data_IF_789560310371
#
_entry.id   IF_789560310371
#
_cell.length_a   1.000
_cell.length_b   1.000
_cell.length_c   1.000
_cell.angle_alpha   90.00
_cell.angle_beta   90.00
_cell.angle_gamma   90.00
#
_symmetry.space_group_name_H-M   'P 1'
#
loop_
_entity.id
_entity.type
_entity.pdbx_description
1 polymer ?
#
# COMPACT_ATOMS: atom_id res chain seq x y z
N UNK A 1 5.58 2.34 5.70
CA UNK A 1 5.63 1.43 4.77
C UNK A 1 6.77 1.60 3.53
N UNK A 2 7.22 0.65 3.18
CA UNK A 2 8.81 0.73 2.00
C UNK A 2 8.17 0.33 0.66
N UNK A 3 8.20 0.57 -0.73
CA UNK A 3 8.31 0.45 -1.21
C UNK A 3 9.67 0.00 -2.23
N UNK A 4 9.79 -1.14 -2.62
CA UNK A 4 10.95 -1.93 -3.01
C UNK A 4 10.24 -1.96 -4.64
N UNK A 5 11.65 -2.13 -5.47
CA UNK A 5 11.92 -2.75 -7.34
C UNK A 5 12.08 -3.83 -6.83
N UNK A 6 11.72 -5.17 -7.67
CA UNK A 6 11.54 -6.65 -7.40
C UNK A 6 13.46 -6.73 -7.40
N UNK A 7 14.41 -5.96 -7.98
CA UNK A 7 15.55 -6.53 -7.24
C UNK A 7 15.98 -6.00 -5.97
N UNK A 8 15.02 -5.70 -5.52
CA UNK A 8 15.72 -5.32 -3.87
C UNK A 8 15.80 -4.06 -3.18
N UNK A 9 15.79 -2.69 -4.36
CA UNK A 9 16.54 -1.00 -4.15
C UNK A 9 14.92 -0.89 -3.41
N UNK A 10 15.69 -0.40 -2.58
CA UNK A 10 14.29 1.10 -1.95
C UNK A 10 13.93 1.63 -2.91
N UNK A 11 13.00 2.25 -3.53
CA UNK A 11 12.35 2.75 -4.10
C UNK A 11 11.49 3.88 -3.45
N UNK A 12 11.36 3.67 -2.41
CA UNK A 12 10.69 5.08 -1.81
C UNK A 12 9.67 4.76 -0.27
N UNK A 13 9.11 5.47 0.43
CA UNK A 13 8.79 5.16 1.67
C UNK A 13 7.04 6.10 1.74
N UNK A 14 5.94 5.28 1.89
CA UNK A 14 5.05 6.11 2.29
C UNK A 14 4.96 5.98 3.74
N UNK A 15 4.91 7.35 3.87
CA UNK A 15 4.55 8.10 5.34
C UNK A 15 3.46 8.12 6.04
N UNK A 16 2.66 7.53 7.00
CA UNK A 16 1.87 8.05 7.57
C UNK A 16 1.86 8.39 8.97
N UNK A 17 0.83 8.94 10.19
CA UNK A 17 1.36 8.95 11.23
C UNK A 17 1.73 8.08 12.02
N UNK A 18 1.47 7.09 12.14
CA UNK A 18 1.10 5.86 12.65
C UNK A 18 1.92 4.33 12.11
N UNK A 19 2.58 3.16 12.69
CA UNK A 19 3.33 2.17 12.51
C UNK A 19 2.16 1.60 11.60
N UNK A 20 2.60 0.74 10.61
CA UNK A 20 1.47 0.13 9.58
C UNK A 20 2.06 -1.45 10.03
N UNK A 21 0.92 -1.86 9.85
CA UNK A 21 1.01 -3.50 10.43
C UNK A 21 0.50 -4.61 8.79
N UNK A 22 -0.13 -3.98 8.12
CA UNK A 22 -0.54 -4.85 7.18
C UNK A 22 -1.41 -3.88 5.30
N UNK A 23 -1.31 -4.31 4.22
CA UNK A 23 -1.77 -3.10 2.86
C UNK A 23 -2.35 -4.03 2.22
N UNK A 24 -2.88 -4.06 1.91
CA UNK A 24 -3.86 -4.45 0.21
C UNK A 24 -4.37 -3.41 -0.41
N UNK A 25 -4.35 -4.03 -1.75
CA UNK A 25 -4.55 -3.28 -3.08
C UNK A 25 -6.22 -3.68 -3.11
N UNK A 26 -7.18 -3.03 -3.11
CA UNK A 26 -8.40 -3.19 -3.38
C UNK A 26 -9.62 -2.17 -4.08
N UNK A 27 -10.99 -2.06 -3.67
CA UNK A 27 -11.78 -1.35 -4.41
C UNK A 27 -12.52 -1.89 -6.05
N UNK A 28 -12.97 -1.39 -6.60
CA UNK A 28 -13.43 -1.60 -8.02
C UNK A 28 -12.96 -1.87 -8.92
N UNK A 29 -11.65 -1.02 -9.05
CA UNK A 29 -10.63 -1.30 -10.04
C UNK A 29 -9.53 -1.78 -9.53
N UNK A 30 -9.48 -2.32 -8.07
CA UNK A 30 -7.75 -2.94 -7.43
C UNK A 30 -7.29 -1.91 -7.46
N UNK A 31 -7.64 -0.45 -7.38
CA UNK A 31 -6.51 0.55 -7.77
C UNK A 31 -6.64 1.59 -6.67
N UNK A 32 -7.02 0.93 -5.21
CA UNK A 32 -7.39 1.88 -3.82
C UNK A 32 -6.18 0.86 -2.99
N UNK A 33 -5.60 1.67 -2.89
CA UNK A 33 -4.20 1.23 -1.32
C UNK A 33 -4.74 1.09 0.13
N UNK A 34 -5.09 0.14 0.52
CA UNK A 34 -5.61 0.31 2.08
C UNK A 34 -4.20 -0.15 2.86
N UNK A 35 -4.08 0.65 4.55
CA UNK A 35 -3.30 0.54 4.98
C UNK A 35 -3.94 0.19 6.12
N UNK A 36 -3.92 -0.86 7.36
CA UNK A 36 -4.03 -0.92 8.64
C UNK A 36 -2.45 -0.05 9.40
N UNK A 37 -3.11 0.96 10.39
CA UNK A 37 -2.36 0.96 11.28
C UNK A 37 -2.48 1.02 12.85
N UNK A 38 -1.75 1.49 13.60
CA UNK A 38 -2.38 1.03 15.25
C UNK A 38 -3.87 1.36 15.71
N UNK A 39 -4.36 2.65 15.37
CA UNK A 39 -5.69 3.05 15.42
C UNK A 39 -6.26 3.54 14.58
N UNK A 40 -5.96 3.71 13.09
CA UNK A 40 -6.36 4.18 11.99
C UNK A 40 -6.21 3.21 10.52
N UNK A 41 -7.23 3.29 9.90
CA UNK A 41 -6.90 3.07 8.55
C UNK A 41 -7.37 3.74 7.39
N UNK A 42 -6.11 3.85 6.83
CA UNK A 42 -5.81 5.12 5.68
C UNK A 42 -5.95 4.26 4.56
N UNK A 43 -6.42 5.15 3.36
CA UNK A 43 -6.75 4.33 2.42
C UNK A 43 -5.76 5.80 0.91
N UNK A 44 -5.26 5.15 0.11
CA UNK A 44 -5.10 6.20 -1.32
C UNK A 44 -5.45 5.74 -2.60
N UNK A 45 -6.11 6.47 -3.82
CA UNK A 45 -6.09 6.08 -4.76
C UNK A 45 -4.55 6.48 -5.50
N UNK A 46 -4.51 4.91 -6.01
CA UNK A 46 -2.78 4.76 -7.08
C UNK A 46 -2.97 4.81 -8.40
N UNK A 47 -2.24 5.97 -8.82
CA UNK A 47 -2.10 5.81 -10.18
C UNK A 47 -2.00 4.20 -11.12
N UNK A 48 -1.58 3.06 -10.27
CA UNK A 48 -1.37 1.45 -10.61
C UNK A 48 -2.66 1.00 -10.22
N UNK A 49 -3.22 -0.44 -10.92
CA UNK A 49 -3.80 -1.24 -10.67
C UNK A 49 -2.74 -2.36 -9.98
N UNK A 50 -3.45 -2.78 -8.27
CA UNK A 50 -2.45 -3.67 -7.85
C UNK A 50 -2.95 -5.47 -8.45
N UNK A 51 -1.28 -5.94 -8.41
CA UNK A 51 -1.50 -7.24 -8.90
C UNK A 51 -2.73 -8.23 -8.91
N UNK A 52 -2.83 -9.22 -9.89
CA UNK A 52 -4.16 -10.10 -9.67
C UNK A 52 -3.77 -11.03 -8.71
N UNK A 53 -4.97 -11.01 -8.06
CA UNK A 53 -5.17 -12.00 -6.57
C UNK A 53 -4.97 -13.70 -7.77
N UNK A 54 -4.22 -14.48 -6.81
CA UNK A 54 -4.28 -16.04 -7.16
C UNK A 54 -5.70 -16.64 -6.45
#
# INVERSE_FOLDING_TARGET
>A
MHCYDPDGTLIGRLRVPEPVSNVAFGGPRNNRLFLTATTSLYSLVMSVTGAPRL
#
